data_IF_518116002321
#
_entry.id   IF_518116002321
#
_cell.length_a   1.000
_cell.length_b   1.000
_cell.length_c   1.000
_cell.angle_alpha   90.00
_cell.angle_beta   90.00
_cell.angle_gamma   90.00
#
_symmetry.space_group_name_H-M   'P 1'
#
loop_
_entity.id
_entity.type
_entity.pdbx_description
1 polymer ?
#
# COMPACT_ATOMS: atom_id res chain seq x y z
N UNK A 1 23.52 11.71 -5.52
CA UNK A 1 23.20 12.79 -4.69
C UNK A 1 22.70 13.20 -4.33
N UNK A 2 21.06 13.33 -4.54
CA UNK A 2 20.26 14.44 -3.86
C UNK A 2 19.55 13.86 -2.65
N UNK A 3 19.75 12.30 -2.53
CA UNK A 3 19.74 11.96 -1.08
C UNK A 3 20.78 12.35 0.03
N UNK A 4 22.18 12.47 -0.54
CA UNK A 4 22.96 12.98 0.53
C UNK A 4 22.73 14.82 0.87
N UNK A 5 22.43 15.58 0.30
CA UNK A 5 21.76 16.86 -0.05
C UNK A 5 20.63 16.49 1.33
N UNK A 6 19.61 16.01 0.80
CA UNK A 6 18.44 16.39 1.56
C UNK A 6 18.44 15.49 3.08
N UNK A 7 19.53 14.75 3.18
CA UNK A 7 19.81 14.09 4.74
C UNK A 7 20.83 15.68 5.36
N UNK A 8 21.49 16.48 4.53
CA UNK A 8 22.12 17.16 5.10
C UNK A 8 20.91 18.27 5.57
N UNK A 9 20.06 18.96 4.73
CA UNK A 9 18.86 19.42 5.53
C UNK A 9 18.60 19.14 6.64
N UNK A 10 18.60 17.85 6.66
CA UNK A 10 17.37 16.88 7.96
C UNK A 10 18.42 16.93 9.29
N UNK A 11 19.48 17.59 9.10
CA UNK A 11 20.52 17.79 10.33
C UNK A 11 20.72 18.90 10.77
N UNK A 12 19.50 20.67 10.02
CA UNK A 12 19.51 21.81 10.33
C UNK A 12 18.57 22.13 11.14
N UNK A 13 17.13 21.21 11.32
CA UNK A 13 16.05 21.00 11.78
C UNK A 13 16.00 20.74 13.17
N UNK A 14 16.74 20.98 14.15
CA UNK A 14 16.60 20.42 15.42
C UNK A 14 15.39 21.08 16.02
N UNK A 15 13.89 20.86 16.02
CA UNK A 15 12.74 21.41 16.47
C UNK A 15 11.93 20.00 16.86
N UNK A 16 11.13 19.86 17.09
CA UNK A 16 11.32 19.44 18.44
C UNK A 16 10.80 18.15 18.71
N UNK A 17 11.75 16.77 19.07
CA UNK A 17 11.34 15.57 19.02
C UNK A 17 9.97 15.39 19.93
N UNK A 18 10.61 16.38 21.10
CA UNK A 18 9.03 16.16 22.29
C UNK A 18 7.73 16.89 21.83
N UNK A 19 7.91 17.72 20.69
CA UNK A 19 6.32 18.04 20.29
C UNK A 19 5.79 16.80 19.53
N UNK A 20 6.47 15.99 18.75
CA UNK A 20 6.40 15.27 17.40
C UNK A 20 5.68 14.01 18.60
N UNK A 21 6.31 13.64 19.98
CA UNK A 21 6.20 12.44 21.20
C UNK A 21 4.53 12.69 21.21
N UNK A 22 4.50 14.46 21.93
CA UNK A 22 3.46 14.22 22.79
C UNK A 22 1.84 15.06 22.34
N UNK A 23 2.40 15.06 20.60
CA UNK A 23 1.04 15.21 19.51
C UNK A 23 1.06 13.43 19.09
N UNK A 24 1.96 12.58 19.35
CA UNK A 24 1.48 10.66 19.39
C UNK A 24 1.26 10.68 20.46
N UNK A 25 1.66 10.86 21.83
CA UNK A 25 0.63 10.47 22.47
C UNK A 25 -0.69 10.79 23.06
N UNK A 26 -0.82 11.99 22.99
CA UNK A 26 -2.56 12.69 22.53
C UNK A 26 -3.23 11.92 22.18
N UNK A 27 -2.98 11.74 20.83
CA UNK A 27 -3.47 10.80 19.13
C UNK A 27 -3.80 9.56 19.70
N UNK A 28 -2.59 8.61 20.68
CA UNK A 28 -2.98 7.69 21.00
C UNK A 28 -4.02 7.60 22.60
N UNK A 29 -4.23 8.79 23.41
CA UNK A 29 -4.45 8.47 24.63
C UNK A 29 -6.04 8.90 24.06
N UNK A 30 -6.64 9.63 22.74
CA UNK A 30 -7.46 9.50 21.93
C UNK A 30 -8.57 8.41 21.67
N UNK A 31 -7.77 7.59 21.16
CA UNK A 31 -8.19 6.00 20.31
C UNK A 31 -8.58 5.40 21.30
N UNK A 32 -7.90 5.38 22.66
CA UNK A 32 -8.57 4.30 23.68
C UNK A 32 -9.82 4.72 24.34
N UNK A 33 -10.19 5.90 24.59
CA UNK A 33 -11.81 6.15 25.13
C UNK A 33 -12.40 5.69 23.67
N UNK A 34 -12.25 5.61 22.24
CA UNK A 34 -13.05 5.59 21.36
C UNK A 34 -13.34 4.23 20.98
N UNK A 35 -12.07 3.37 21.13
CA UNK A 35 -11.90 1.95 20.98
C UNK A 35 -13.10 1.36 22.08
N UNK A 36 -12.80 1.93 23.12
CA UNK A 36 -13.63 1.43 24.49
C UNK A 36 -14.77 1.78 24.15
N UNK A 37 -15.40 3.39 23.59
CA UNK A 37 -16.68 3.24 23.57
C UNK A 37 -17.32 2.29 22.42
N UNK A 38 -17.06 2.25 21.47
CA UNK A 38 -17.70 1.62 20.38
C UNK A 38 -17.47 -0.36 20.61
N UNK A 39 -16.23 -0.69 21.34
CA UNK A 39 -16.61 -1.91 22.15
C UNK A 39 -17.91 -2.32 23.36
N UNK A 40 -18.17 -1.46 23.58
CA UNK A 40 -19.28 -1.64 25.06
C UNK A 40 -20.79 -1.22 24.59
N UNK A 41 -20.62 -0.08 23.20
CA UNK A 41 -22.19 -0.35 22.14
C UNK A 41 -22.08 -1.28 21.71
N UNK A 42 -20.94 -2.07 20.90
CA UNK A 42 -20.95 -3.05 20.30
C UNK A 42 -21.69 -4.67 21.02
N UNK A 43 -21.06 -4.31 22.33
CA UNK A 43 -21.42 -5.75 23.42
C UNK A 43 -22.90 -5.15 23.66
N UNK A 44 -23.34 -4.02 23.91
CA UNK A 44 -24.73 -4.01 23.99
C UNK A 44 -25.60 -3.76 23.35
N UNK A 45 -25.18 -3.83 21.98
CA UNK A 45 -26.23 -3.74 20.49
C UNK A 45 -26.53 -5.29 20.31
N UNK A 46 -25.00 -6.14 20.31
CA UNK A 46 -25.48 -7.43 19.75
C UNK A 46 -25.65 -8.56 21.05
N UNK A 47 -25.41 -8.28 22.14
CA UNK A 47 -25.96 -9.10 23.32
C UNK A 47 -24.92 -10.56 23.76
N UNK A 48 -24.32 -10.66 22.42
CA UNK A 48 -23.53 -11.82 22.24
C UNK A 48 -21.54 -11.49 22.15
N UNK A 49 -21.52 -11.80 23.25
CA UNK A 49 -19.85 -11.11 23.13
C UNK A 49 -18.89 -11.35 21.91
N UNK A 50 -18.95 -12.78 21.46
CA UNK A 50 -18.38 -13.64 20.66
C UNK A 50 -18.80 -12.72 19.22
N UNK A 51 -20.20 -12.38 18.95
CA UNK A 51 -20.38 -11.65 17.63
C UNK A 51 -19.50 -10.36 17.33
N UNK A 52 -20.26 -9.70 18.92
CA UNK A 52 -19.42 -8.33 18.83
C UNK A 52 -17.85 -8.02 18.51
N UNK A 53 -17.25 -9.34 19.26
CA UNK A 53 -15.77 -9.39 18.99
C UNK A 53 -15.24 -9.38 17.11
N UNK A 54 -15.92 -10.46 17.02
CA UNK A 54 -15.91 -10.39 15.33
C UNK A 54 -16.40 -9.87 14.05
N UNK A 55 -17.24 -8.90 14.60
CA UNK A 55 -17.78 -7.91 14.02
C UNK A 55 -16.65 -6.52 14.57
N UNK A 56 -15.76 -6.09 15.37
CA UNK A 56 -15.21 -5.87 15.86
C UNK A 56 -13.90 -5.67 14.66
N UNK A 57 -13.31 -7.10 14.80
CA UNK A 57 -11.93 -7.45 13.48
C UNK A 57 -12.49 -7.02 12.33
N UNK A 58 -13.83 -7.35 11.93
CA UNK A 58 -13.81 -7.20 10.91
C UNK A 58 -14.05 -5.84 10.27
N UNK A 59 -14.41 -4.79 11.00
CA UNK A 59 -14.85 -3.06 11.27
C UNK A 59 -13.13 -2.93 10.96
N UNK A 60 -12.39 -3.02 11.93
CA UNK A 60 -11.00 -3.22 12.46
C UNK A 60 -10.13 -3.03 10.82
N UNK A 61 -10.50 -4.73 10.83
CA UNK A 61 -9.65 -4.88 9.23
C UNK A 61 -9.98 -4.38 8.13
N UNK A 62 -11.32 -3.87 8.03
CA UNK A 62 -11.98 -3.18 6.41
C UNK A 62 -11.62 -1.44 6.70
N UNK A 63 -11.33 -1.08 8.38
CA UNK A 63 -10.81 0.65 8.34
C UNK A 63 -9.23 0.07 7.92
N UNK A 64 -8.31 -0.97 8.43
CA UNK A 64 -7.09 -1.28 8.05
C UNK A 64 -7.18 -0.84 6.26
N UNK A 65 -7.91 -1.65 6.10
CA UNK A 65 -7.54 -1.94 4.47
C UNK A 65 -8.08 -0.74 3.58
N UNK A 66 -9.07 0.09 4.17
CA UNK A 66 -9.57 1.55 3.77
C UNK A 66 -8.06 2.49 3.57
N UNK A 67 -7.78 2.56 4.83
CA UNK A 67 -6.44 3.42 5.21
C UNK A 67 -5.36 2.68 4.40
N UNK A 68 -5.21 1.33 3.77
CA UNK A 68 -3.91 1.38 3.13
C UNK A 68 -4.98 1.65 1.61
N UNK A 69 -6.23 1.21 1.02
CA UNK A 69 -6.64 1.84 -0.15
C UNK A 69 -6.88 3.31 -0.63
N UNK A 70 -6.45 4.07 0.19
CA UNK A 70 -6.51 5.25 0.31
C UNK A 70 -5.74 5.77 -0.57
N UNK A 71 -3.93 4.92 -0.69
CA UNK A 71 -3.40 5.31 -1.62
C UNK A 71 -3.83 5.48 -2.91
N UNK A 72 -4.73 4.41 -3.85
CA UNK A 72 -4.75 3.91 -4.59
C UNK A 72 -6.26 4.58 -5.11
N UNK A 73 -6.33 5.63 -5.94
CA UNK A 73 -7.86 6.47 -6.27
C UNK A 73 -8.86 5.94 -7.39
N UNK A 74 -8.20 4.44 -7.55
CA UNK A 74 -9.08 3.45 -8.33
C UNK A 74 -10.26 2.80 -7.16
N UNK A 75 -9.57 2.26 -5.89
CA UNK A 75 -10.51 1.84 -5.00
C UNK A 75 -11.23 2.25 -4.27
N UNK A 76 -10.92 3.45 -3.84
CA UNK A 76 -11.81 4.48 -2.98
C UNK A 76 -13.04 4.84 -3.58
N UNK A 77 -13.57 4.67 -4.74
CA UNK A 77 -14.51 4.44 -5.20
C UNK A 77 -15.99 3.70 -4.98
N UNK A 78 -15.61 2.25 -5.10
CA UNK A 78 -16.25 1.09 -5.22
C UNK A 78 -16.00 0.40 -3.66
N UNK A 79 -14.98 0.43 -3.48
CA UNK A 79 -14.75 -0.48 -1.73
C UNK A 79 -15.38 -0.26 -0.70
N UNK A 80 -16.22 0.79 -0.46
CA UNK A 80 -16.97 1.43 0.60
C UNK A 80 -18.20 1.11 0.48
N UNK A 81 -18.98 1.34 -0.96
CA UNK A 81 -19.89 0.55 -1.15
C UNK A 81 -20.61 -1.15 -1.47
N UNK A 82 -19.28 -1.65 -1.43
CA UNK A 82 -19.46 -2.73 -1.68
C UNK A 82 -19.76 -3.63 0.04
N UNK A 83 -18.63 -2.89 0.87
CA UNK A 83 -18.50 -2.86 1.92
C UNK A 83 -19.54 -3.00 3.17
N UNK A 84 -20.63 -1.59 2.79
CA UNK A 84 -21.77 -1.11 3.24
C UNK A 84 -23.02 -2.30 2.87
N UNK A 85 -23.42 -2.52 1.82
CA UNK A 85 -24.15 -3.66 1.05
C UNK A 85 -24.20 -5.17 1.56
N UNK A 86 -22.51 -5.55 1.89
CA UNK A 86 -22.33 -6.96 2.19
C UNK A 86 -22.73 -6.56 4.26
N UNK A 87 -22.61 -5.82 4.48
CA UNK A 87 -22.20 -5.59 6.16
C UNK A 87 -23.98 -5.25 6.35
N UNK A 88 -24.48 -4.79 5.66
CA UNK A 88 -26.27 -4.47 5.33
C UNK A 88 -27.17 -5.88 5.34
N UNK A 89 -26.96 -6.61 4.57
CA UNK A 89 -27.16 -7.77 4.04
C UNK A 89 -27.17 -8.97 5.65
N UNK A 90 -25.81 -8.74 5.97
CA UNK A 90 -25.80 -9.44 7.39
C UNK A 90 -26.65 -8.91 8.15
N UNK A 91 -26.86 -7.74 8.48
CA UNK A 91 -27.09 -7.11 9.82
C UNK A 91 -28.99 -7.36 9.53
N UNK A 92 -29.13 -7.22 8.06
CA UNK A 92 -30.98 -7.92 7.42
C UNK A 92 -30.77 -8.97 8.41
N UNK A 93 -29.94 -10.18 8.09
CA UNK A 93 -30.33 -11.34 8.66
C UNK A 93 -30.28 -11.45 10.07
N UNK A 94 -29.22 -10.66 10.89
CA UNK A 94 -29.55 -10.58 12.10
C UNK A 94 -30.47 -10.13 12.46
N UNK A 95 -31.17 -8.94 12.32
CA UNK A 95 -32.73 -8.96 13.09
C UNK A 95 -33.51 -9.86 12.68
N UNK A 96 -33.42 -10.76 11.08
CA UNK A 96 -34.73 -11.28 10.54
C UNK A 96 -34.53 -12.74 11.07
N UNK A 97 -33.81 -12.79 12.04
CA UNK A 97 -33.20 -14.51 12.44
C UNK A 97 -32.60 -13.95 13.57
N UNK A 98 -33.58 -14.34 15.07
CA UNK A 98 -32.85 -14.05 16.51
C UNK A 98 -32.36 -15.29 16.97
N UNK A 99 -32.68 -16.59 15.99
CA UNK A 99 -31.73 -17.82 16.81
C UNK A 99 -31.24 -18.64 15.29
N UNK A 100 -31.01 -17.47 14.45
CA UNK A 100 -30.01 -18.56 13.52
C UNK A 100 -28.48 -18.15 13.45
N UNK A 101 -27.76 -19.52 12.86
CA UNK A 101 -26.72 -19.79 12.77
C UNK A 101 -25.58 -17.99 12.73
N UNK A 102 -25.96 -16.97 13.28
CA UNK A 102 -25.41 -15.55 12.98
C UNK A 102 -23.93 -16.06 13.20
N UNK A 103 -22.79 -16.23 13.10
CA UNK A 103 -21.60 -16.06 13.76
C UNK A 103 -20.65 -16.90 12.02
N UNK A 104 -21.80 -18.25 11.54
CA UNK A 104 -21.67 -18.71 10.75
C UNK A 104 -21.61 -18.02 9.06
N UNK A 105 -22.95 -16.92 9.54
CA UNK A 105 -23.37 -15.79 8.26
C UNK A 105 -22.36 -14.88 8.60
N UNK A 106 -22.04 -14.28 9.64
CA UNK A 106 -20.52 -13.32 9.75
C UNK A 106 -19.22 -14.11 8.96
N UNK A 107 -19.15 -15.00 9.37
CA UNK A 107 -17.78 -15.63 9.05
C UNK A 107 -17.59 -16.10 7.59
N UNK A 108 -18.21 -16.38 7.01
CA UNK A 108 -18.73 -16.20 5.58
C UNK A 108 -18.90 -15.07 4.85
N UNK A 109 -19.71 -14.42 5.44
CA UNK A 109 -19.22 -12.69 4.88
C UNK A 109 -17.92 -11.68 4.94
N UNK A 110 -17.62 -11.91 6.36
CA UNK A 110 -16.08 -12.01 6.40
C UNK A 110 -15.06 -12.39 5.33
N UNK A 111 -15.21 -13.99 5.25
CA UNK A 111 -14.58 -14.65 4.27
C UNK A 111 -14.63 -13.88 2.55
N UNK A 112 -16.12 -13.65 2.39
CA UNK A 112 -16.15 -13.21 0.78
C UNK A 112 -15.40 -11.59 1.06
N UNK A 113 -15.61 -10.74 1.99
CA UNK A 113 -15.17 -9.43 2.25
C UNK A 113 -13.51 -9.24 2.05
N UNK A 114 -13.01 -10.51 2.88
CA UNK A 114 -11.13 -10.71 3.08
C UNK A 114 -10.78 -11.04 1.69
N UNK A 115 -11.77 -11.92 1.20
CA UNK A 115 -11.12 -12.89 -0.38
C UNK A 115 -11.35 -11.25 -1.44
N UNK A 116 -12.59 -10.94 -1.67
CA UNK A 116 -12.34 -9.18 -2.61
C UNK A 116 -11.84 -7.86 -2.25
N UNK A 117 -11.03 -7.95 -0.48
CA UNK A 117 -9.85 -7.44 -0.53
C UNK A 117 -8.57 -7.93 -0.83
N UNK A 118 -8.35 -9.08 -1.00
CA UNK A 118 -7.35 -10.04 -1.46
C UNK A 118 -7.00 -9.37 -2.76
N UNK A 119 -8.11 -9.93 -3.45
CA UNK A 119 -8.25 -9.65 -5.02
C UNK A 119 -8.24 -8.45 -5.59
N UNK A 120 -8.72 -7.57 -5.18
CA UNK A 120 -8.38 -6.10 -5.53
C UNK A 120 -7.03 -5.60 -5.06
N UNK A 121 -6.53 -6.38 -4.06
CA UNK A 121 -5.49 -6.19 -3.96
C UNK A 121 -4.21 -6.73 -4.54
N UNK A 122 -4.36 -8.06 -4.96
CA UNK A 122 -3.31 -8.62 -5.99
C UNK A 122 -3.42 -7.99 -7.92
N UNK A 123 -4.62 -7.79 -8.19
CA UNK A 123 -5.15 -7.67 -9.30
C UNK A 123 -4.66 -5.62 -9.55
N UNK A 124 -4.39 -4.89 -8.15
CA UNK A 124 -4.06 -3.36 -8.36
C UNK A 124 -3.11 -2.89 -8.03
N UNK A 125 -2.63 -3.68 -6.57
CA UNK A 125 -1.20 -3.30 -6.30
C UNK A 125 0.06 -4.04 -7.12
N UNK A 126 -0.12 -5.07 -7.59
CA UNK A 126 0.97 -5.71 -8.69
C UNK A 126 1.37 -4.71 -9.92
N UNK A 127 0.74 -4.32 -10.27
CA UNK A 127 1.03 -2.82 -11.55
C UNK A 127 1.73 -2.16 -11.18
N UNK A 128 0.98 -1.54 -9.74
CA UNK A 128 1.52 -0.15 -9.06
C UNK A 128 3.08 -0.34 -8.51
N UNK A 129 3.63 -1.54 -8.07
CA UNK A 129 4.46 -2.34 -7.64
C UNK A 129 5.45 -2.47 -8.89
N UNK A 130 4.98 -3.42 -9.69
CA UNK A 130 5.95 -3.20 -11.18
C UNK A 130 6.28 -1.64 -11.85
N UNK A 131 5.19 -0.71 -11.72
CA UNK A 131 5.72 0.32 -11.92
C UNK A 131 6.65 1.11 -11.34
N UNK A 132 6.28 0.93 -10.18
CA UNK A 132 7.38 1.54 -9.72
C UNK A 132 8.91 0.87 -9.20
N UNK A 133 8.66 -0.30 -9.18
CA UNK A 133 10.00 -1.53 -9.90
C UNK A 133 10.86 -0.96 -11.14
N UNK A 134 10.09 -0.52 -12.33
CA UNK A 134 10.34 -0.46 -13.45
C UNK A 134 10.75 1.10 -13.47
N UNK A 135 9.94 2.01 -13.01
CA UNK A 135 10.76 3.76 -12.76
C UNK A 135 12.11 3.23 -11.78
N UNK A 136 11.92 2.60 -10.93
CA UNK A 136 13.59 2.72 -9.83
C UNK A 136 14.58 1.99 -11.04
N UNK A 137 14.22 0.37 -11.60
CA UNK A 137 15.08 0.08 -12.61
C UNK A 137 15.33 0.95 -13.79
N UNK A 138 14.71 1.74 -14.28
CA UNK A 138 15.01 2.89 -15.68
C UNK A 138 16.10 4.00 -14.95
N UNK A 139 15.58 4.25 -13.69
CA UNK A 139 16.48 5.44 -12.78
C UNK A 139 17.67 4.81 -12.39
N UNK A 140 18.13 3.66 -12.20
CA UNK A 140 19.34 2.72 -11.83
C UNK A 140 20.39 2.53 -13.16
N UNK A 141 19.51 2.80 -14.47
CA UNK A 141 20.37 2.21 -15.80
C UNK A 141 20.24 3.60 -16.42
N UNK A 142 20.15 4.98 -15.92
CA UNK A 142 20.38 6.45 -15.94
C UNK A 142 21.50 6.78 -14.78
N UNK A 143 22.32 5.90 -14.62
CA UNK A 143 23.31 6.05 -13.63
C UNK A 143 24.58 5.36 -14.82
N UNK A 144 25.35 6.88 -15.35
CA UNK A 144 25.79 6.33 -16.75
C UNK A 144 27.19 5.14 -16.12
N UNK A 145 27.10 4.25 -17.22
CA UNK A 145 28.14 3.52 -17.41
C UNK A 145 29.25 4.74 -17.52
N UNK A 146 30.13 4.98 -16.87
CA UNK A 146 31.58 5.35 -17.09
C UNK A 146 31.78 4.39 -18.11
N UNK A 147 32.00 3.77 -19.39
CA UNK A 147 32.09 2.87 -19.96
C UNK A 147 31.50 3.61 -21.69
N UNK A 148 31.55 4.55 -21.81
CA UNK A 148 31.26 4.97 -23.33
C UNK A 148 32.76 5.64 -23.82
N UNK A 149 33.91 4.79 -23.48
CA UNK A 149 34.94 5.78 -23.79
C UNK A 149 35.85 4.57 -24.53
N UNK A 150 34.80 3.55 -25.29
CA UNK A 150 35.09 1.97 -26.26
C UNK A 150 34.14 2.17 -27.51
N UNK A 151 33.20 2.78 -27.81
CA UNK A 151 32.96 2.88 -28.86
C UNK A 151 33.17 4.22 -30.26
N UNK A 152 34.27 5.32 -29.57
CA UNK A 152 34.75 6.11 -30.07
C UNK A 152 35.94 5.40 -30.92
N UNK A 153 36.41 4.64 -30.20
CA UNK A 153 37.77 3.75 -30.48
C UNK A 153 37.61 2.72 -31.45
N UNK A 154 36.15 1.72 -31.32
CA UNK A 154 36.60 0.47 -32.55
C UNK A 154 36.03 1.44 -33.62
N UNK A 155 34.91 2.72 -33.80
CA UNK A 155 34.80 3.11 -35.24
C UNK A 155 35.98 3.90 -36.04
N UNK A 156 36.89 4.65 -35.05
CA UNK A 156 38.18 4.85 -35.41
C UNK A 156 39.15 3.80 -35.69
N UNK A 157 38.96 2.98 -35.89
CA UNK A 157 39.75 1.53 -36.04
C UNK A 157 39.62 1.13 -37.30
N UNK A 158 37.94 0.91 -37.28
CA UNK A 158 37.65 -0.08 -38.71
C UNK A 158 37.91 1.11 -39.77
N UNK A 159 37.94 2.62 -39.55
CA UNK A 159 37.99 3.16 -41.25
C UNK A 159 39.64 3.53 -40.70
N UNK A 160 40.53 3.00 -40.35
CA UNK A 160 41.69 3.40 -40.59
C UNK A 160 42.30 1.84 -41.29
N UNK A 161 42.30 0.97 -40.93
CA UNK A 161 42.15 -0.26 -41.26
C UNK A 161 42.00 -0.69 -42.59
N UNK A 162 40.76 0.40 -42.97
CA UNK A 162 40.55 0.16 -44.84
C UNK A 162 41.04 1.23 -45.61
N UNK A 163 41.73 2.03 -45.23
CA UNK A 163 42.55 2.86 -46.45
C UNK A 163 44.12 2.79 -46.44
N UNK A 164 44.56 1.61 -45.56
CA UNK A 164 45.80 1.11 -45.49
C UNK A 164 46.15 -0.05 -46.39
N UNK A 165 45.21 -0.20 -47.55
CA UNK A 165 45.61 -1.69 -47.92
C UNK A 165 45.95 -1.11 -49.81
N UNK A 166 45.96 0.07 -50.53
CA UNK A 166 45.52 0.19 -51.34
C UNK A 166 47.08 1.02 -51.74
N UNK A 167 48.71 0.81 -51.35
CA UNK A 167 49.61 0.94 -52.15
C UNK A 167 50.83 0.09 -52.30
N UNK A 168 50.98 -1.29 -52.94
CA UNK A 168 52.31 -1.53 -53.48
C UNK A 168 53.17 -0.33 -54.24
N UNK A 169 54.03 0.63 -53.60
CA UNK A 169 55.09 0.32 -54.70
C UNK A 169 56.06 -0.82 -55.07
N UNK A 170 56.99 -0.08 -55.44
CA UNK A 170 57.73 1.31 -56.57
C UNK A 170 57.56 0.78 -58.08
#
# INVERSE_FOLDING_TARGET
>A
QIIAVQLQHHARYQLPTFQLIFVHIIESLVFVPIMIGILFFLFEFYDDQLLAFMVLILVWLCEIFTLISVRTPISMKFFPRFFLFYFLVFHIYFFSYAYGFSSLALSTTAAFMLHLILYFWNRFELPALQRFLQNHRSQMQQHPDFHITSSTILTSTLHITRLNTRIPGP
#
